data_IF_359364613195
#
_entry.id   IF_359364613195
#
_cell.length_a   1.000
_cell.length_b   1.000
_cell.length_c   1.000
_cell.angle_alpha   90.00
_cell.angle_beta   90.00
_cell.angle_gamma   90.00
#
_symmetry.space_group_name_H-M   'P 1'
#
loop_
_entity.id
_entity.type
_entity.pdbx_description
1 polymer ?
#
# COMPACT_ATOMS: atom_id res chain seq x y z
N UNK A 1 17.47 9.17 1.17
CA UNK A 1 16.90 10.62 1.17
C UNK A 1 15.88 10.05 0.20
N UNK A 2 14.98 10.55 1.55
CA UNK A 2 13.37 10.03 0.97
C UNK A 2 12.99 11.95 0.29
N UNK A 3 11.67 11.56 -0.54
CA UNK A 3 11.19 13.17 -0.63
C UNK A 3 9.69 12.95 -0.01
N UNK A 4 9.23 14.15 0.31
CA UNK A 4 7.75 14.25 1.33
C UNK A 4 7.03 15.27 0.64
N UNK A 5 6.13 15.12 0.62
CA UNK A 5 5.03 16.45 -0.04
C UNK A 5 3.79 16.49 1.67
N UNK A 6 4.16 18.17 1.84
CA UNK A 6 3.52 18.38 3.07
C UNK A 6 2.47 19.35 2.20
N UNK A 7 1.41 18.77 3.61
CA UNK A 7 -0.07 20.08 2.72
C UNK A 7 -0.27 20.79 4.19
N UNK A 8 -0.64 21.72 3.92
CA UNK A 8 -0.69 22.65 5.56
C UNK A 8 -2.80 22.15 5.52
N UNK A 9 -3.40 22.72 6.53
CA UNK A 9 -4.93 23.38 6.43
C UNK A 9 -5.14 24.50 6.19
N UNK A 10 -4.14 25.04 5.85
CA UNK A 10 -4.64 26.87 4.99
C UNK A 10 -4.23 26.20 3.30
N UNK A 11 -4.28 24.84 3.14
CA UNK A 11 -3.66 24.42 1.81
C UNK A 11 -2.71 24.66 0.78
N UNK A 12 -1.85 25.29 1.65
CA UNK A 12 -0.62 25.44 0.85
C UNK A 12 0.22 23.66 0.66
N UNK A 13 1.04 23.50 -0.11
CA UNK A 13 1.94 22.27 -0.63
C UNK A 13 3.15 22.79 -0.40
N UNK A 14 4.11 22.13 0.36
CA UNK A 14 5.49 21.69 -0.22
C UNK A 14 6.29 20.74 -0.33
N UNK A 15 7.04 20.46 -1.11
CA UNK A 15 8.30 19.33 -1.14
C UNK A 15 9.12 19.27 -0.36
N UNK A 16 10.07 18.17 0.38
CA UNK A 16 11.09 18.30 0.85
C UNK A 16 12.01 17.00 1.10
N UNK A 17 13.41 17.15 0.89
CA UNK A 17 14.02 16.02 0.93
C UNK A 17 14.48 15.87 2.36
N UNK A 18 14.93 14.66 2.94
CA UNK A 18 15.04 14.70 4.50
C UNK A 18 15.91 12.89 4.06
N UNK A 19 16.99 13.08 4.58
CA UNK A 19 17.68 11.86 4.79
C UNK A 19 17.47 10.80 5.31
N UNK A 20 17.02 10.93 6.34
CA UNK A 20 16.42 9.30 7.34
C UNK A 20 15.04 9.63 7.72
N UNK A 21 13.82 10.03 6.66
CA UNK A 21 12.47 10.18 6.91
C UNK A 21 12.52 8.34 7.91
N UNK A 22 11.55 8.96 8.88
CA UNK A 22 10.75 8.39 9.80
C UNK A 22 9.89 8.49 10.32
N UNK A 23 8.66 8.25 9.73
CA UNK A 23 6.90 9.20 10.37
C UNK A 23 6.75 9.38 11.63
N UNK A 24 6.34 8.23 12.14
CA UNK A 24 6.43 7.77 13.79
C UNK A 24 7.54 9.10 15.09
N UNK A 25 8.76 9.05 14.51
CA UNK A 25 10.10 10.11 14.78
C UNK A 25 9.29 11.46 14.67
N UNK A 26 8.98 12.10 13.51
CA UNK A 26 8.34 13.35 12.95
C UNK A 26 6.59 13.52 13.56
N UNK A 27 6.32 12.23 13.66
CA UNK A 27 4.33 12.38 14.30
C UNK A 27 4.62 12.95 15.59
N UNK A 28 6.03 12.22 16.42
CA UNK A 28 6.21 12.16 17.73
C UNK A 28 6.41 14.10 17.91
N UNK A 29 7.57 14.66 17.26
CA UNK A 29 7.88 16.11 17.67
C UNK A 29 6.53 16.66 17.04
N UNK A 30 5.85 16.55 15.89
CA UNK A 30 4.69 17.30 15.83
C UNK A 30 3.40 17.16 17.00
N UNK A 31 3.72 16.35 17.70
CA UNK A 31 2.82 15.82 18.72
C UNK A 31 2.91 16.40 19.95
N UNK A 32 4.31 16.94 20.00
CA UNK A 32 4.68 17.67 21.26
C UNK A 32 4.40 19.13 21.36
N UNK A 33 3.85 18.92 22.60
CA UNK A 33 3.16 20.05 23.02
C UNK A 33 4.12 21.46 23.60
N UNK A 34 5.01 21.42 23.85
CA UNK A 34 6.32 22.27 24.22
C UNK A 34 6.43 23.00 22.97
N UNK A 35 7.04 22.06 21.42
CA UNK A 35 6.86 22.86 20.32
C UNK A 35 5.81 23.77 20.06
N UNK A 36 6.04 24.66 19.29
CA UNK A 36 5.27 25.70 18.63
C UNK A 36 5.29 25.50 16.70
N UNK A 37 6.21 25.04 16.46
CA UNK A 37 7.23 24.53 15.45
C UNK A 37 8.03 23.89 15.10
N UNK A 38 8.03 22.94 13.76
CA UNK A 38 8.66 21.92 13.63
C UNK A 38 9.85 22.01 12.39
N UNK A 39 10.74 21.63 12.28
CA UNK A 39 12.04 21.83 11.23
C UNK A 39 11.75 20.47 10.43
N UNK A 40 11.57 20.43 9.16
CA UNK A 40 11.18 18.99 8.80
C UNK A 40 12.22 19.55 6.90
N UNK A 41 13.34 18.57 6.99
CA UNK A 41 14.43 19.67 6.22
C UNK A 41 14.94 20.77 6.33
N UNK A 42 14.40 20.78 5.33
CA UNK A 42 14.57 23.16 5.36
C UNK A 42 13.76 23.69 5.70
N UNK A 43 12.60 23.14 5.53
CA UNK A 43 10.91 23.83 5.92
C UNK A 43 10.62 23.62 7.25
N UNK A 44 10.61 25.17 7.83
CA UNK A 44 9.76 25.39 9.11
C UNK A 44 8.09 25.36 8.92
N UNK A 45 7.52 24.93 9.89
CA UNK A 45 5.93 24.59 10.16
C UNK A 45 5.28 25.15 11.17
N UNK A 46 4.37 25.57 11.65
CA UNK A 46 3.67 25.32 13.08
C UNK A 46 3.00 23.77 12.91
N UNK A 47 3.44 23.35 13.91
CA UNK A 47 2.89 21.87 14.33
C UNK A 47 1.42 21.52 13.64
N UNK A 48 0.33 22.47 14.34
CA UNK A 48 -1.06 22.54 13.97
C UNK A 48 -1.63 23.04 13.00
N UNK A 49 -0.79 23.39 12.21
CA UNK A 49 -1.43 23.50 10.55
C UNK A 49 -0.84 23.02 9.70
N UNK A 50 -0.09 21.64 10.15
CA UNK A 50 0.45 20.33 9.52
C UNK A 50 -1.15 19.35 9.16
N UNK A 51 -1.48 19.64 7.62
CA UNK A 51 -2.89 18.72 7.39
C UNK A 51 -2.56 17.37 7.13
N UNK A 52 -1.29 17.44 6.42
CA UNK A 52 -0.89 15.77 5.89
C UNK A 52 0.78 15.90 5.37
N UNK A 53 0.96 14.56 5.44
CA UNK A 53 2.55 14.56 5.16
C UNK A 53 2.79 13.13 4.58
N UNK A 54 2.94 13.12 3.11
CA UNK A 54 2.90 12.15 1.79
C UNK A 54 4.29 11.92 1.54
N UNK A 55 4.96 10.36 1.80
CA UNK A 55 6.17 10.32 1.31
C UNK A 55 5.55 9.72 -0.19
N UNK A 56 6.72 10.19 -1.21
CA UNK A 56 7.06 9.93 -2.32
C UNK A 56 7.64 8.54 -2.96
N UNK A 57 7.01 8.06 -3.59
CA UNK A 57 7.70 6.97 -4.50
C UNK A 57 7.86 5.77 -3.20
N UNK A 58 7.11 5.45 -2.19
CA UNK A 58 7.46 4.23 -1.02
C UNK A 58 7.54 3.36 -2.09
N UNK A 59 8.49 2.41 -1.76
CA UNK A 59 8.70 0.89 -2.14
C UNK A 59 7.70 0.31 -1.38
N UNK A 60 7.03 -0.55 -2.17
CA UNK A 60 6.10 -1.32 -1.94
C UNK A 60 6.51 -2.67 -1.69
N UNK A 61 6.36 -3.38 -0.55
CA UNK A 61 6.68 -4.52 0.32
C UNK A 61 5.86 -5.42 0.17
N UNK A 62 6.22 -6.86 0.21
CA UNK A 62 5.16 -7.68 -0.23
C UNK A 62 4.29 -8.40 1.22
N UNK A 63 3.48 -8.83 1.12
CA UNK A 63 2.64 -9.26 2.37
C UNK A 63 2.14 -7.55 3.01
N UNK A 64 1.50 -6.34 2.53
CA UNK A 64 0.97 -5.58 2.69
C UNK A 64 -0.33 -5.33 3.00
N UNK A 65 -1.01 -4.97 3.90
CA UNK A 65 -2.42 -4.43 3.63
C UNK A 65 -2.75 -3.12 2.84
N UNK A 66 -3.77 -3.20 1.81
CA UNK A 66 -3.99 -2.16 1.30
C UNK A 66 -5.26 -1.25 2.07
N UNK A 67 -4.71 0.02 2.43
CA UNK A 67 -6.05 1.04 3.32
C UNK A 67 -6.65 2.00 2.50
N UNK A 68 -7.56 2.20 2.54
CA UNK A 68 -7.93 3.76 1.96
C UNK A 68 -8.52 4.43 2.83
N UNK A 69 -7.69 5.41 3.01
CA UNK A 69 -7.78 6.76 4.00
C UNK A 69 -8.58 7.83 3.25
N UNK A 70 -10.11 7.60 3.93
CA UNK A 70 -10.99 9.14 3.29
C UNK A 70 -10.94 10.09 4.80
N UNK A 71 -10.63 11.41 3.85
CA UNK A 71 -10.49 12.47 4.77
C UNK A 71 -11.87 13.59 4.92
N UNK A 72 -11.96 14.62 5.63
CA UNK A 72 -12.39 15.38 5.38
C UNK A 72 -12.62 16.49 4.80
N UNK A 73 -11.92 16.82 3.94
CA UNK A 73 -11.72 17.40 2.81
C UNK A 73 -11.71 17.04 1.39
N UNK A 74 -12.62 15.68 1.53
CA UNK A 74 -13.37 14.83 0.37
C UNK A 74 -12.13 14.03 -0.29
N UNK A 75 -10.97 14.24 -0.16
CA UNK A 75 -10.20 13.14 -0.69
C UNK A 75 -9.89 11.66 -0.26
N UNK A 76 -9.70 10.94 -1.19
CA UNK A 76 -9.42 9.82 -0.76
C UNK A 76 -7.80 9.23 -0.95
N UNK A 77 -7.11 8.40 -0.02
CA UNK A 77 -5.55 8.57 -0.48
C UNK A 77 -5.57 6.52 -0.26
N UNK A 78 -4.67 6.02 -0.64
CA UNK A 78 -4.65 4.61 -1.07
C UNK A 78 -3.36 4.46 -0.26
N UNK A 79 -3.30 3.96 0.89
CA UNK A 79 -2.32 4.03 1.51
C UNK A 79 -1.92 1.75 2.16
N UNK A 80 -0.40 1.55 1.60
CA UNK A 80 -0.12 0.42 1.69
C UNK A 80 0.80 0.02 3.47
N UNK A 81 0.73 -0.72 4.28
CA UNK A 81 1.06 -0.87 5.33
C UNK A 81 1.15 -2.58 6.29
N UNK A 82 2.17 -2.69 6.30
CA UNK A 82 2.32 -3.99 7.77
C UNK A 82 1.89 -3.28 9.21
N UNK A 83 1.90 -2.15 9.08
CA UNK A 83 1.58 -1.84 10.71
C UNK A 83 0.37 -0.85 11.11
N UNK A 84 -0.78 -1.43 10.20
CA UNK A 84 -2.35 -1.44 10.91
C UNK A 84 -3.07 -2.05 12.10
N UNK A 85 -2.72 -1.27 13.02
CA UNK A 85 -3.31 -1.25 14.29
C UNK A 85 -5.07 -0.56 14.14
N UNK A 86 -6.26 -0.87 14.23
CA UNK A 86 -7.45 -0.24 14.01
C UNK A 86 -7.50 0.38 15.52
N UNK A 87 -7.70 -0.22 16.44
CA UNK A 87 -7.77 -0.17 18.19
C UNK A 87 -6.82 1.04 18.28
N UNK A 88 -5.10 0.84 18.30
CA UNK A 88 -4.45 2.11 18.51
C UNK A 88 -4.71 3.21 17.77
N UNK A 89 -4.88 2.74 16.53
CA UNK A 89 -5.06 4.01 15.50
C UNK A 89 -6.16 5.12 16.04
N UNK A 90 -7.66 4.20 16.30
CA UNK A 90 -8.60 4.94 16.98
C UNK A 90 -8.70 5.34 18.57
N UNK A 91 -7.90 4.97 19.06
CA UNK A 91 -7.16 5.24 20.47
C UNK A 91 -6.23 6.95 20.35
N UNK A 92 -5.47 6.84 19.04
CA UNK A 92 -4.99 8.38 18.74
C UNK A 92 -5.89 9.39 17.99
N UNK A 93 -6.55 8.82 17.52
CA UNK A 93 -7.63 9.90 16.52
C UNK A 93 -8.73 10.02 17.45
N UNK A 94 -9.38 9.25 18.94
CA UNK A 94 -10.06 10.02 19.96
C UNK A 94 -8.90 10.86 20.94
N UNK A 95 -7.85 11.15 20.84
CA UNK A 95 -7.38 11.30 22.10
C UNK A 95 -6.83 13.09 21.32
N UNK A 96 -7.29 13.73 22.13
CA UNK A 96 -7.40 15.50 22.10
C UNK A 96 -6.28 16.25 22.17
N UNK A 97 -5.30 15.30 22.63
CA UNK A 97 -3.86 16.04 23.14
C UNK A 97 -2.85 15.81 21.96
N UNK A 98 -3.32 14.98 20.75
CA UNK A 98 -2.55 14.33 19.11
C UNK A 98 -3.03 15.79 18.54
N UNK A 99 -2.35 16.11 17.76
CA UNK A 99 -2.63 16.54 16.37
C UNK A 99 -2.71 16.41 15.40
N UNK A 100 -1.90 14.67 15.00
CA UNK A 100 -1.49 14.11 13.96
C UNK A 100 -1.24 12.79 14.43
N UNK A 101 -1.63 11.85 13.29
CA UNK A 101 -1.38 10.31 13.47
C UNK A 101 -0.62 9.88 12.10
N UNK A 102 -0.10 8.33 12.34
CA UNK A 102 0.90 7.98 11.56
C UNK A 102 0.19 6.84 11.18
N UNK A 103 -0.08 6.61 9.88
CA UNK A 103 -0.48 5.36 9.12
C UNK A 103 0.34 4.98 7.86
N UNK A 104 0.82 3.66 8.34
CA UNK A 104 2.30 3.52 7.56
C UNK A 104 3.65 4.66 7.64
N UNK A 105 3.59 4.74 6.56
CA UNK A 105 4.74 6.02 6.61
C UNK A 105 4.04 7.50 6.24
N UNK A 106 2.83 7.25 6.42
CA UNK A 106 1.97 8.61 6.05
C UNK A 106 1.65 9.83 7.49
N UNK A 107 1.37 10.56 7.38
CA UNK A 107 1.08 10.84 8.65
C UNK A 107 0.15 12.27 7.97
N UNK A 108 -1.08 11.98 9.31
CA UNK A 108 -2.52 12.66 8.79
C UNK A 108 -2.37 13.61 10.04
N UNK A 109 -3.41 14.66 9.55
CA UNK A 109 -4.39 15.32 10.85
C UNK A 109 -5.24 14.82 11.47
N UNK A 110 -4.80 14.45 13.13
CA UNK A 110 -5.78 13.83 13.52
C UNK A 110 -7.57 14.32 13.15
N UNK A 111 -7.62 15.79 13.11
CA UNK A 111 -9.19 15.87 12.59
C UNK A 111 -9.53 16.18 11.24
N UNK A 112 -8.80 15.79 10.44
CA UNK A 112 -8.59 15.48 8.64
C UNK A 112 -9.17 13.69 8.15
N UNK A 113 -8.78 13.15 9.26
CA UNK A 113 -8.99 11.73 9.13
C UNK A 113 -10.58 11.55 9.15
N UNK A 114 -11.40 11.04 8.59
CA UNK A 114 -12.55 10.50 8.30
C UNK A 114 -13.00 9.19 8.86
N UNK A 115 -12.29 8.48 8.36
CA UNK A 115 -12.47 6.66 7.72
C UNK A 115 -11.23 6.07 7.66
N UNK A 116 -11.06 5.34 7.93
CA UNK A 116 -9.72 4.28 7.26
C UNK A 116 -10.22 3.18 6.69
N UNK A 117 -10.27 2.16 5.94
CA UNK A 117 -10.80 1.29 5.13
C UNK A 117 -10.16 0.19 4.88
N UNK A 118 -9.46 -0.97 5.28
CA UNK A 118 -8.78 -2.00 4.42
C UNK A 118 -9.67 -2.62 3.37
N UNK A 119 -8.90 -2.41 2.61
CA UNK A 119 -8.86 -3.11 0.96
C UNK A 119 -9.10 -4.37 1.07
N UNK A 120 -10.14 -5.36 1.06
CA UNK A 120 -10.05 -6.56 0.91
C UNK A 120 -9.33 -6.79 -0.83
N UNK A 121 -8.06 -8.00 -0.46
CA UNK A 121 -7.80 -8.71 -2.03
C UNK A 121 -8.55 -9.28 -2.20
N UNK A 122 -9.33 -9.37 -3.58
CA UNK A 122 -10.19 -10.49 -4.10
C UNK A 122 -9.00 -11.40 -4.09
N UNK A 123 -9.52 -12.78 -3.95
CA UNK A 123 -8.72 -14.27 -4.15
C UNK A 123 -8.40 -13.88 -5.73
N UNK A 124 -7.20 -13.38 -6.11
CA UNK A 124 -7.07 -13.90 -7.66
C UNK A 124 -7.20 -15.28 -7.73
N UNK A 125 -8.24 -15.44 -8.58
CA UNK A 125 -8.09 -17.17 -8.77
C UNK A 125 -7.19 -17.98 -9.18
N UNK A 126 -6.99 -18.78 -9.29
CA UNK A 126 -5.82 -19.76 -9.61
C UNK A 126 -5.81 -19.87 -11.10
N UNK A 127 -4.34 -18.97 -11.92
CA UNK A 127 -3.99 -19.68 -13.17
C UNK A 127 -4.13 -20.40 -13.19
N UNK A 128 -5.56 -20.73 -14.49
CA UNK A 128 -6.04 -22.08 -15.15
C UNK A 128 -4.50 -22.77 -16.04
N UNK A 129 -3.74 -23.75 -15.34
CA UNK A 129 -3.18 -24.49 -15.93
C UNK A 129 -3.25 -24.56 -17.22
N UNK A 130 -2.10 -24.48 -18.17
CA UNK A 130 -2.21 -24.00 -20.23
C UNK A 130 -3.34 -25.36 -20.03
N UNK A 131 -4.23 -25.06 -21.00
CA UNK A 131 -4.92 -26.11 -21.87
C UNK A 131 -4.27 -26.50 -22.62
N UNK A 132 -3.66 -27.98 -22.42
CA UNK A 132 -3.08 -28.41 -23.71
C UNK A 132 -4.34 -29.11 -24.30
N UNK A 133 -4.10 -28.69 -25.37
CA UNK A 133 -4.89 -29.10 -26.51
C UNK A 133 -4.81 -30.49 -26.88
N UNK A 134 -5.17 -31.55 -26.74
CA UNK A 134 -4.77 -32.85 -26.94
C UNK A 134 -4.86 -33.07 -28.43
N UNK A 135 -3.75 -33.75 -28.16
CA UNK A 135 -3.21 -33.73 -30.31
C UNK A 135 -3.87 -34.37 -30.97
N UNK A 136 -4.39 -34.32 -32.50
CA UNK A 136 -5.12 -35.19 -32.91
C UNK A 136 -4.90 -36.04 -33.41
N UNK A 137 -5.18 -37.06 -33.22
CA UNK A 137 -4.48 -38.59 -33.19
C UNK A 137 -4.39 -38.49 -35.21
N UNK A 138 -2.96 -38.52 -35.71
CA UNK A 138 -2.90 -39.07 -37.10
C UNK A 138 -2.56 -40.40 -37.37
N UNK A 139 -3.43 -40.56 -38.23
CA UNK A 139 -3.14 -41.71 -39.42
C UNK A 139 -4.03 -43.03 -39.24
N UNK A 140 -4.30 -43.56 -40.27
CA UNK A 140 -5.14 -44.61 -40.36
C UNK A 140 -4.58 -45.97 -40.39
N UNK A 141 -5.07 -46.74 -39.50
CA UNK A 141 -4.84 -48.26 -39.37
C UNK A 141 -4.52 -49.00 -40.56
N UNK A 142 -3.35 -49.48 -41.16
CA UNK A 142 -3.22 -50.37 -42.43
C UNK A 142 -3.85 -51.49 -41.95
N UNK A 143 -4.42 -52.00 -42.75
CA UNK A 143 -4.76 -53.64 -42.80
C UNK A 143 -3.45 -55.06 -42.71
N UNK A 144 -3.47 -55.94 -41.47
CA UNK A 144 -2.74 -56.99 -41.62
C UNK A 144 -2.50 -57.31 -42.96
N UNK A 145 -0.73 -57.58 -43.18
CA UNK A 145 -0.84 -58.97 -44.87
C UNK A 145 -0.46 -60.30 -43.73
N UNK A 146 -1.62 -61.28 -44.51
CA UNK A 146 -1.43 -62.38 -44.25
C UNK A 146 -0.30 -63.11 -44.84
N UNK A 147 0.71 -63.99 -44.19
CA UNK A 147 1.43 -64.85 -44.40
C UNK A 147 0.65 -66.02 -44.74
N UNK A 148 1.09 -66.78 -46.16
CA UNK A 148 0.90 -68.45 -46.18
C UNK A 148 1.72 -69.42 -45.24
N UNK A 149 1.20 -70.66 -45.08
CA UNK A 149 2.43 -71.49 -44.24
C UNK A 149 3.45 -72.07 -45.39
N UNK A 150 4.59 -71.78 -44.88
CA UNK A 150 5.39 -72.92 -46.20
C UNK A 150 5.12 -74.22 -45.64
N UNK A 151 4.91 -75.53 -46.27
CA UNK A 151 5.00 -76.77 -46.04
C UNK A 151 6.41 -77.66 -45.91
N UNK A 152 6.74 -78.24 -45.18
CA UNK A 152 8.09 -78.68 -45.16
C UNK A 152 7.82 -80.55 -45.58
N UNK A 153 8.53 -80.82 -46.58
CA UNK A 153 8.50 -82.31 -46.99
C UNK A 153 10.24 -82.83 -46.54
#
# INVERSE_FOLDING_TARGET
MQTIEIHTQGGLKNTVQIENYNAQVLNDKLNDKDLITVLIGDFIIQRIDVKRILPINLPTVEGTTKLKVHTNGGKELEIITNDYDPIFLNEQLNNNNTVTVVIGDYIFSRIDVKQVVPVKEEPKEPEQPPVTEPEKPTDPVEPPTTEEPTEQL
#
